data_IF_007463758870
#
_entry.id   IF_007463758870
#
_cell.length_a   1.000
_cell.length_b   1.000
_cell.length_c   1.000
_cell.angle_alpha   90.00
_cell.angle_beta   90.00
_cell.angle_gamma   90.00
#
_symmetry.space_group_name_H-M   'P 1'
#
loop_
_entity.id
_entity.type
_entity.pdbx_description
1 polymer ?
#
# COMPACT_ATOMS: atom_id res chain seq x y z
N UNK A 1 -12.30 -2.21 27.03
CA UNK A 1 -12.37 -1.83 25.61
C UNK A 1 -11.23 -0.87 25.12
N UNK A 2 -10.60 -1.83 24.51
CA UNK A 2 -9.24 -0.74 23.64
C UNK A 2 -10.01 0.20 22.57
N UNK A 3 -9.87 1.41 23.13
CA UNK A 3 -10.06 2.31 21.49
C UNK A 3 -9.56 1.86 20.09
N UNK A 4 -9.81 1.33 19.57
CA UNK A 4 -9.42 1.71 18.18
C UNK A 4 -9.14 2.46 17.75
N UNK A 5 -7.66 3.44 17.66
CA UNK A 5 -7.33 4.22 16.68
C UNK A 5 -7.44 4.11 15.24
N UNK A 6 -8.01 5.23 14.91
CA UNK A 6 -8.14 5.17 12.96
C UNK A 6 -8.00 6.53 12.71
N UNK A 7 -7.74 6.74 11.57
CA UNK A 7 -7.59 7.72 10.68
C UNK A 7 -8.73 8.80 10.48
N UNK A 8 -10.57 8.74 11.02
CA UNK A 8 -11.56 9.48 10.76
C UNK A 8 -11.02 10.93 11.19
N UNK A 9 -11.13 10.59 12.47
CA UNK A 9 -10.92 12.56 13.06
C UNK A 9 -10.23 13.11 12.25
N UNK A 10 -9.04 12.61 11.31
CA UNK A 10 -8.05 13.40 11.23
C UNK A 10 -8.17 13.14 9.29
N UNK A 11 -8.69 12.81 9.36
CA UNK A 11 -8.70 11.90 7.60
C UNK A 11 -8.41 13.06 6.98
N UNK A 12 -9.84 14.10 6.27
CA UNK A 12 -9.24 15.43 5.50
C UNK A 12 -8.28 16.29 6.04
N UNK A 13 -8.07 16.05 6.95
CA UNK A 13 -6.76 16.87 7.11
C UNK A 13 -5.07 16.33 6.72
N UNK A 14 -5.48 14.99 7.12
CA UNK A 14 -3.85 14.18 6.18
C UNK A 14 -3.88 14.69 5.00
N UNK A 15 -5.19 14.48 4.10
CA UNK A 15 -5.47 14.82 2.86
C UNK A 15 -4.76 16.08 2.54
N UNK A 16 -5.72 16.90 2.96
CA UNK A 16 -5.18 18.75 3.31
C UNK A 16 -3.75 18.90 3.07
N UNK A 17 -3.06 18.13 4.26
CA UNK A 17 -1.43 18.10 4.36
C UNK A 17 -1.04 17.43 3.40
N UNK A 18 -1.55 16.38 2.67
CA UNK A 18 -0.46 15.89 1.52
C UNK A 18 -0.50 16.71 0.37
N UNK A 19 -2.05 17.25 0.16
CA UNK A 19 -2.55 18.03 -1.31
C UNK A 19 -1.74 19.32 -0.92
N UNK A 20 -0.92 20.10 0.51
CA UNK A 20 -0.45 21.07 0.25
C UNK A 20 1.37 20.70 -0.21
N UNK A 21 1.54 19.76 0.11
CA UNK A 21 2.92 19.02 -0.11
C UNK A 21 2.93 18.74 -1.96
N UNK A 22 1.94 19.20 -2.27
CA UNK A 22 1.81 19.09 -4.25
C UNK A 22 1.48 17.51 -4.24
N UNK A 23 1.54 16.50 -3.29
CA UNK A 23 1.15 14.99 -3.62
C UNK A 23 -0.26 14.79 -4.59
N UNK A 24 -0.40 13.81 -5.60
CA UNK A 24 -1.58 13.86 -6.94
C UNK A 24 -2.19 12.46 -6.23
N UNK A 25 -1.35 11.54 -5.56
CA UNK A 25 -1.60 10.24 -5.04
C UNK A 25 -0.84 9.91 -3.52
N UNK A 26 -2.24 9.96 -2.93
CA UNK A 26 -2.20 9.19 -1.24
C UNK A 26 -2.30 7.78 -0.95
N UNK A 27 -1.27 6.85 -0.44
CA UNK A 27 -1.52 5.71 -0.04
C UNK A 27 -1.26 5.66 1.59
N UNK A 28 -2.61 5.19 1.98
CA UNK A 28 -2.28 5.04 3.50
C UNK A 28 -2.43 3.49 3.77
N UNK A 29 -2.02 3.08 4.85
CA UNK A 29 -1.28 1.86 5.54
C UNK A 29 -3.37 1.11 5.45
N UNK A 30 -3.13 -0.26 5.67
CA UNK A 30 -4.16 -1.16 5.13
C UNK A 30 -4.60 -0.96 7.07
N UNK A 31 -5.71 -1.19 7.54
CA UNK A 31 -6.59 -1.08 8.84
C UNK A 31 -6.14 0.35 9.23
N UNK A 32 -6.59 1.42 8.45
CA UNK A 32 -6.85 2.85 8.73
C UNK A 32 -8.16 3.49 8.71
N UNK A 33 -8.97 2.78 8.39
CA UNK A 33 -10.52 3.39 8.47
C UNK A 33 -11.77 2.22 9.10
N UNK A 34 -12.21 2.94 10.21
CA UNK A 34 -12.83 1.77 10.54
C UNK A 34 -14.47 2.43 9.70
N UNK A 35 -15.70 2.03 8.71
CA UNK A 35 -16.59 2.03 8.44
C UNK A 35 -17.27 1.64 8.93
N UNK A 36 -17.68 0.94 10.42
CA UNK A 36 -18.63 0.80 11.02
C UNK A 36 -19.96 1.76 10.46
N UNK A 37 -19.66 3.21 10.99
CA UNK A 37 -20.55 3.85 11.51
C UNK A 37 -20.69 5.21 10.70
N UNK A 38 -19.83 5.61 9.55
CA UNK A 38 -20.02 5.73 8.48
C UNK A 38 -19.56 6.12 7.14
N UNK A 39 -20.29 5.88 6.09
CA UNK A 39 -19.22 5.72 4.80
C UNK A 39 -18.97 7.07 4.34
N UNK A 40 -17.42 6.80 3.94
CA UNK A 40 -16.95 8.24 2.99
C UNK A 40 -17.67 8.26 1.94
N UNK A 41 -17.76 9.32 1.56
CA UNK A 41 -18.27 9.93 0.10
C UNK A 41 -16.96 10.48 -0.28
N UNK A 42 -17.18 11.29 -1.51
CA UNK A 42 -16.32 12.02 -2.66
C UNK A 42 -15.81 12.74 -2.01
N UNK A 43 -16.91 13.80 -1.65
CA UNK A 43 -16.86 14.96 -0.72
C UNK A 43 -15.76 15.24 0.44
N UNK A 44 -15.86 14.11 0.90
CA UNK A 44 -15.11 13.64 2.58
C UNK A 44 -13.55 13.44 2.13
N UNK A 45 -13.56 12.79 0.80
CA UNK A 45 -11.99 12.71 0.13
C UNK A 45 -11.58 13.62 -0.25
N UNK A 46 -12.41 14.38 -1.54
CA UNK A 46 -11.36 15.60 -2.30
C UNK A 46 -11.88 16.95 -1.73
N UNK A 47 -12.87 16.95 -1.06
CA UNK A 47 -13.09 18.77 -0.90
C UNK A 47 -11.88 19.82 -0.60
N UNK A 48 -10.85 19.52 0.30
CA UNK A 48 -9.92 20.50 0.91
C UNK A 48 -8.53 20.07 0.10
N UNK A 49 -8.11 18.80 -1.10
CA UNK A 49 -7.19 18.29 -1.38
C UNK A 49 -6.96 18.28 -3.03
N UNK A 50 -7.04 19.82 -3.00
CA UNK A 50 -7.32 19.67 -4.78
C UNK A 50 -6.13 19.49 -5.24
N UNK A 51 -4.73 19.08 -5.08
CA UNK A 51 -3.65 18.29 -6.14
C UNK A 51 -4.21 16.98 -6.09
N UNK A 52 -4.79 16.30 -4.55
CA UNK A 52 -4.82 14.90 -5.00
C UNK A 52 -5.28 14.53 -6.05
N UNK A 53 -5.67 13.84 -6.68
CA UNK A 53 -5.80 12.90 -7.92
C UNK A 53 -6.92 11.38 -7.33
N UNK A 54 -5.49 10.76 -6.40
CA UNK A 54 -5.79 9.05 -5.85
C UNK A 54 -5.45 9.05 -4.73
N UNK A 55 -6.70 8.09 -4.77
CA UNK A 55 -6.53 7.72 -2.71
C UNK A 55 -7.00 6.58 -2.01
N UNK A 56 -5.90 5.68 -1.96
CA UNK A 56 -5.93 3.98 -1.80
C UNK A 56 -6.19 4.32 0.25
N UNK A 57 -7.10 3.74 0.22
CA UNK A 57 -7.70 3.55 1.65
C UNK A 57 -7.90 2.01 1.83
N UNK A 58 -7.89 1.34 3.41
CA UNK A 58 -8.47 0.12 3.76
C UNK A 58 -9.68 0.66 4.72
N UNK A 59 -10.81 0.23 4.19
CA UNK A 59 -11.68 0.86 5.09
C UNK A 59 -11.98 -0.80 5.87
N UNK A 60 -12.15 -1.20 7.20
CA UNK A 60 -12.99 -2.40 7.30
C UNK A 60 -13.55 -2.40 8.81
N UNK A 61 -14.23 -3.05 9.59
CA UNK A 61 -14.46 -3.00 11.05
C UNK A 61 -13.15 -3.64 11.58
N UNK A 62 -12.42 -2.30 12.25
CA UNK A 62 -11.00 -2.75 13.04
C UNK A 62 -11.09 -3.09 14.02
N UNK A 63 -12.65 -3.06 14.81
CA UNK A 63 -12.81 -3.93 16.25
C UNK A 63 -12.47 -5.51 15.73
N UNK A 64 -13.29 -5.97 15.11
CA UNK A 64 -13.17 -7.45 14.78
C UNK A 64 -12.39 -7.66 13.57
N UNK A 65 -11.72 -7.26 12.88
CA UNK A 65 -10.70 -7.44 11.57
C UNK A 65 -11.16 -7.58 10.24
N UNK A 66 -13.05 -7.91 10.34
CA UNK A 66 -13.36 -8.14 8.78
C UNK A 66 -13.99 -7.13 7.86
N UNK A 67 -14.37 -7.88 6.91
CA UNK A 67 -15.27 -7.04 5.86
C UNK A 67 -13.81 -5.96 5.05
N UNK A 68 -12.35 -6.15 5.49
CA UNK A 68 -11.84 -5.14 4.77
C UNK A 68 -12.27 -5.28 3.37
N UNK A 69 -11.79 -3.95 2.93
CA UNK A 69 -11.82 -3.31 1.30
C UNK A 69 -10.99 -2.13 1.18
N UNK A 70 -10.40 -2.93 0.50
CA UNK A 70 -9.20 -1.22 -0.35
C UNK A 70 -10.19 -0.65 -1.16
N UNK A 71 -10.19 0.48 -0.89
CA UNK A 71 -10.94 1.63 -1.82
C UNK A 71 -10.10 2.57 -2.44
N UNK A 72 -10.27 2.42 -3.66
CA UNK A 72 -9.37 3.29 -4.74
C UNK A 72 -10.36 4.21 -4.79
N UNK A 73 -10.21 5.48 -4.34
CA UNK A 73 -10.64 7.12 -4.66
C UNK A 73 -10.17 7.33 -6.21
N UNK A 74 -10.64 7.99 -7.01
CA UNK A 74 -10.09 8.94 -7.70
C UNK A 74 -11.04 10.21 -7.70
N UNK A 75 -10.56 11.03 -8.31
CA UNK A 75 -10.96 12.81 -7.89
C UNK A 75 -12.10 12.31 -9.15
N UNK A 76 -12.39 12.14 -10.81
CA UNK A 76 -12.80 11.97 -12.01
C UNK A 76 -14.04 11.08 -11.73
N UNK A 77 -14.26 10.36 -10.44
CA UNK A 77 -15.20 9.14 -10.18
C UNK A 77 -15.51 8.95 -8.84
N UNK A 78 -17.65 9.18 -8.94
CA UNK A 78 -18.15 9.71 -7.69
C UNK A 78 -18.08 8.82 -6.96
N UNK A 79 -17.71 7.07 -7.14
CA UNK A 79 -17.67 6.28 -6.19
C UNK A 79 -15.86 5.06 -6.46
N UNK A 80 -16.09 5.16 -5.23
CA UNK A 80 -14.43 4.46 -5.17
C UNK A 80 -14.37 3.12 -6.02
N UNK A 81 -13.63 2.15 -6.58
CA UNK A 81 -13.19 1.38 -6.87
C UNK A 81 -12.90 0.03 -5.78
N UNK A 82 -13.14 -0.83 -5.90
CA UNK A 82 -13.15 -1.54 -4.54
C UNK A 82 -12.10 -2.54 -4.60
N UNK A 83 -10.91 -3.23 -4.07
CA UNK A 83 -10.01 -4.27 -4.17
C UNK A 83 -10.20 -4.92 -2.90
N UNK A 84 -9.95 -6.32 -3.45
CA UNK A 84 -9.54 -7.60 -2.23
C UNK A 84 -7.98 -8.02 -2.16
N UNK A 85 -7.58 -7.81 -1.40
CA UNK A 85 -6.53 -9.08 -1.20
C UNK A 85 -7.05 -10.81 -1.52
N UNK A 86 -5.57 -10.83 -2.62
CA UNK A 86 -6.39 -12.32 -2.46
C UNK A 86 -6.06 -13.51 -1.84
N UNK A 87 -4.37 -12.99 -1.68
CA UNK A 87 -3.37 -14.22 -1.48
C UNK A 87 -2.68 -13.54 0.01
N UNK A 88 -2.18 -14.00 0.40
CA UNK A 88 -0.96 -13.63 1.59
C UNK A 88 0.34 -13.87 1.71
N UNK A 89 0.31 -15.17 1.75
CA UNK A 89 1.35 -15.93 1.92
C UNK A 89 2.39 -16.48 0.50
N UNK A 90 3.42 -17.04 0.47
CA UNK A 90 4.36 -17.53 -0.17
C UNK A 90 4.39 -18.91 -0.74
N UNK A 91 3.20 -19.42 0.11
CA UNK A 91 2.45 -21.01 -0.39
C UNK A 91 0.94 -21.11 -0.28
N UNK A 92 0.28 -20.88 -1.12
CA UNK A 92 -1.25 -20.34 -1.69
C UNK A 92 -1.50 -21.37 -2.58
N UNK A 93 -2.56 -21.55 -2.42
CA UNK A 93 -3.63 -22.62 -3.71
C UNK A 93 -3.48 -21.45 -5.02
N UNK A 94 -2.88 -22.42 -6.04
CA UNK A 94 -2.78 -21.64 -7.78
C UNK A 94 -4.29 -20.65 -7.88
N UNK A 95 -5.50 -21.29 -7.22
CA UNK A 95 -6.50 -20.44 -7.79
C UNK A 95 -6.38 -19.04 -7.11
N UNK A 96 -5.99 -18.73 -6.15
CA UNK A 96 -5.80 -17.19 -5.62
C UNK A 96 -4.98 -16.29 -6.27
N UNK A 97 -3.70 -17.06 -6.80
CA UNK A 97 -3.22 -16.61 -7.87
C UNK A 97 -3.54 -16.25 -9.04
N UNK A 98 -4.19 -16.98 -9.42
CA UNK A 98 -4.80 -16.53 -10.96
C UNK A 98 -5.89 -15.73 -11.01
N UNK A 99 -6.91 -15.73 -9.89
CA UNK A 99 -7.74 -15.07 -9.22
C UNK A 99 -6.74 -13.70 -8.88
N UNK A 100 -5.67 -13.48 -8.47
CA UNK A 100 -5.14 -11.89 -8.71
C UNK A 100 -4.67 -11.67 -9.89
N UNK A 101 -4.02 -12.76 -10.83
CA UNK A 101 -3.68 -12.51 -12.25
C UNK A 101 -5.35 -11.97 -13.09
N UNK A 102 -6.46 -12.34 -12.84
CA UNK A 102 -7.29 -12.54 -13.26
C UNK A 102 -7.82 -10.81 -13.02
N UNK A 103 -7.53 -10.27 -11.91
CA UNK A 103 -7.78 -8.65 -11.57
C UNK A 103 -6.82 -7.41 -11.84
N UNK A 104 -5.76 -7.91 -13.36
CA UNK A 104 -5.03 -7.28 -13.35
C UNK A 104 -5.23 -6.21 -14.13
N UNK A 105 -6.15 -6.11 -14.79
CA UNK A 105 -6.37 -4.79 -15.45
C UNK A 105 -7.54 -3.63 -14.60
N UNK A 106 -8.57 -4.41 -13.38
CA UNK A 106 -8.84 -4.00 -12.47
C UNK A 106 -7.83 -3.12 -11.68
N UNK A 107 -6.76 -3.42 -11.54
CA UNK A 107 -5.49 -2.84 -10.03
C UNK A 107 -4.74 -2.19 -10.79
N UNK A 108 -4.82 -1.57 -12.37
CA UNK A 108 -4.04 -0.72 -12.80
C UNK A 108 -4.95 0.57 -13.21
N UNK A 109 -4.09 1.88 -12.64
CA UNK A 109 -4.81 3.26 -12.98
C UNK A 109 -3.95 4.52 -13.19
N UNK A 110 -3.95 3.95 -15.10
CA UNK A 110 -2.67 4.17 -15.87
C UNK A 110 -1.50 3.42 -15.63
N UNK A 111 -0.16 4.28 -15.62
CA UNK A 111 0.80 3.72 -14.97
C UNK A 111 1.09 3.34 -13.66
N UNK A 112 0.02 3.53 -12.68
CA UNK A 112 0.30 2.90 -11.58
C UNK A 112 -0.18 1.29 -11.51
N UNK A 113 -0.32 0.37 -10.21
CA UNK A 113 -0.95 -0.72 -10.32
C UNK A 113 -0.59 -1.15 -8.40
N UNK A 114 -1.84 -1.16 -8.42
CA UNK A 114 -2.14 -1.96 -6.80
C UNK A 114 -1.90 -3.46 -6.76
N UNK A 115 -0.89 -3.36 -5.42
CA UNK A 115 -0.48 -4.69 -5.15
C UNK A 115 -0.91 -4.80 -3.04
N UNK A 116 -1.77 -5.58 -2.74
CA UNK A 116 -2.35 -5.47 -1.68
C UNK A 116 -1.38 -6.10 -0.77
N UNK A 117 -0.59 -5.62 0.31
CA UNK A 117 0.07 -6.64 1.44
C UNK A 117 0.61 -7.72 0.39
N UNK A 118 0.81 -8.79 1.48
CA UNK A 118 1.43 -10.17 0.62
C UNK A 118 1.31 -10.73 -0.75
N UNK A 119 0.61 -10.03 -1.58
CA UNK A 119 0.69 -10.20 -2.88
C UNK A 119 1.40 -10.27 -3.25
N UNK A 120 2.53 -9.39 -2.93
CA UNK A 120 4.33 -8.87 -3.50
C UNK A 120 4.67 -10.77 -3.35
N UNK A 121 4.22 -11.80 -2.62
CA UNK A 121 4.56 -13.52 -2.36
C UNK A 121 4.03 -14.15 -3.93
N UNK A 122 3.77 -12.96 -4.95
CA UNK A 122 3.61 -13.58 -6.49
C UNK A 122 4.84 -14.05 -6.76
N UNK A 123 5.99 -13.12 -6.51
CA UNK A 123 7.56 -12.83 -6.74
C UNK A 123 8.17 -14.07 -5.55
N UNK A 124 8.66 -15.14 -6.10
CA UNK A 124 9.33 -15.74 -4.93
C UNK A 124 10.63 -15.50 -5.04
N UNK A 125 11.78 -16.00 -3.84
CA UNK A 125 12.89 -15.71 -3.66
C UNK A 125 13.39 -17.44 -3.41
N UNK A 126 14.40 -17.97 -4.47
CA UNK A 126 14.98 -19.61 -4.24
C UNK A 126 15.55 -19.13 -3.23
N UNK A 127 15.60 -20.13 -1.93
CA UNK A 127 16.73 -20.32 -0.64
C UNK A 127 17.74 -20.95 -1.54
N UNK A 128 18.99 -20.69 -0.74
CA UNK A 128 20.07 -20.76 -1.21
C UNK A 128 20.78 -20.16 -2.37
N UNK A 129 20.26 -19.83 -3.45
CA UNK A 129 20.60 -18.90 -4.45
C UNK A 129 20.21 -17.52 -4.53
N UNK A 130 19.33 -17.33 -3.73
CA UNK A 130 18.91 -15.81 -3.78
C UNK A 130 17.50 -15.35 -5.09
N UNK A 131 17.54 -16.02 -5.45
CA UNK A 131 17.13 -15.73 -7.51
C UNK A 131 15.85 -15.60 -7.26
N UNK A 132 15.82 -14.30 -7.99
CA UNK A 132 14.01 -14.33 -8.45
C UNK A 132 13.79 -15.56 -9.39
N UNK A 133 12.47 -15.85 -8.54
CA UNK A 133 11.32 -16.67 -9.35
C UNK A 133 10.17 -16.15 -9.72
N UNK A 134 9.48 -16.18 -11.14
CA UNK A 134 8.74 -15.28 -11.36
C UNK A 134 7.66 -16.59 -12.40
N UNK A 135 6.98 -17.83 -11.40
CA UNK A 135 6.78 -18.56 -12.07
C UNK A 135 5.54 -18.42 -12.91
N UNK A 136 4.95 -17.19 -12.71
CA UNK A 136 3.76 -17.07 -13.51
C UNK A 136 3.42 -15.77 -14.09
N UNK A 137 5.17 -15.29 -14.49
CA UNK A 137 4.98 -14.12 -15.42
C UNK A 137 4.70 -12.88 -15.07
N UNK A 138 4.25 -12.85 -14.05
CA UNK A 138 3.99 -11.47 -13.46
C UNK A 138 4.95 -10.24 -13.68
N UNK A 139 6.15 -10.70 -13.58
CA UNK A 139 7.17 -9.24 -13.78
C UNK A 139 7.25 -8.94 -15.17
N UNK A 140 6.85 -9.93 -15.75
CA UNK A 140 6.49 -9.36 -17.17
C UNK A 140 5.56 -8.36 -17.96
N UNK A 141 4.28 -9.24 -17.60
CA UNK A 141 3.37 -8.30 -17.53
C UNK A 141 3.26 -7.12 -17.18
N UNK A 142 3.66 -6.66 -15.90
CA UNK A 142 3.95 -5.67 -15.46
C UNK A 142 4.82 -4.73 -16.19
N UNK A 143 5.88 -4.94 -17.36
CA UNK A 143 6.39 -4.43 -18.17
C UNK A 143 5.23 -4.55 -19.73
N UNK A 144 4.93 -5.18 -20.17
CA UNK A 144 4.39 -5.38 -20.87
C UNK A 144 3.29 -3.99 -21.25
N UNK A 145 2.55 -4.20 -20.06
CA UNK A 145 1.18 -3.24 -19.76
C UNK A 145 2.06 -1.97 -19.47
N UNK A 146 3.40 -1.41 -19.18
CA UNK A 146 3.81 -0.22 -18.99
C UNK A 146 3.61 0.66 -17.46
N UNK A 147 3.73 -0.63 -16.87
CA UNK A 147 3.48 -0.12 -15.33
C UNK A 147 4.59 0.41 -14.57
N UNK A 148 4.85 1.74 -14.25
CA UNK A 148 6.27 2.54 -13.53
C UNK A 148 5.65 2.25 -12.04
N UNK A 149 4.72 2.71 -11.52
CA UNK A 149 4.47 2.51 -9.84
C UNK A 149 3.91 1.68 -9.08
N UNK A 150 4.00 0.41 -8.50
CA UNK A 150 3.63 -0.38 -7.53
C UNK A 150 3.03 0.31 -6.07
N UNK A 151 2.31 0.67 -5.99
CA UNK A 151 1.53 1.18 -4.45
C UNK A 151 1.33 -0.01 -3.76
N UNK A 152 1.73 -0.14 -2.86
CA UNK A 152 1.55 -1.69 -1.77
C UNK A 152 1.16 -0.83 -0.43
N UNK A 153 0.30 -0.76 -0.06
CA UNK A 153 -0.38 -0.72 1.20
C UNK A 153 -0.20 -2.13 1.98
N UNK A 154 0.07 -2.08 3.33
CA UNK A 154 0.44 -2.89 3.77
C UNK A 154 0.10 -3.35 5.40
N UNK A 155 -0.61 -3.97 6.40
CA UNK A 155 -0.90 -3.79 7.29
C UNK A 155 0.20 -3.48 8.11
N UNK A 156 1.19 -4.51 8.13
CA UNK A 156 2.33 -4.17 9.14
C UNK A 156 3.76 -4.31 8.84
N UNK A 157 4.49 -4.12 9.33
CA UNK A 157 6.27 -4.08 9.15
C UNK A 157 6.79 -5.52 8.51
N UNK A 158 6.92 -5.75 7.52
CA UNK A 158 7.25 -7.07 6.91
C UNK A 158 8.61 -7.36 7.64
N UNK A 159 9.14 -7.73 8.24
CA UNK A 159 10.19 -8.25 8.62
C UNK A 159 11.44 -8.80 8.43
N UNK A 160 10.86 -9.77 7.67
CA UNK A 160 11.74 -10.90 6.84
C UNK A 160 12.26 -10.43 5.61
N UNK A 161 13.83 -11.07 5.63
CA UNK A 161 14.43 -9.83 4.86
C UNK A 161 13.98 -10.26 2.83
N UNK A 162 13.63 -11.55 2.99
CA UNK A 162 13.54 -12.06 1.71
C UNK A 162 12.13 -10.65 0.86
N UNK A 163 11.46 -10.04 1.80
CA UNK A 163 10.64 -9.02 1.22
C UNK A 163 11.55 -8.03 0.97
N UNK A 164 12.74 -7.39 1.44
CA UNK A 164 13.30 -6.22 0.70
C UNK A 164 13.68 -7.09 -0.41
N UNK A 165 14.07 -7.93 -0.66
CA UNK A 165 14.20 -8.78 -1.84
C UNK A 165 13.68 -9.30 -3.31
N UNK A 166 12.24 -9.34 -2.57
CA UNK A 166 10.96 -8.93 -3.19
C UNK A 166 10.82 -7.99 -4.01
N UNK A 167 10.46 -6.77 -2.98
CA UNK A 167 10.04 -5.46 -3.28
C UNK A 167 11.29 -4.73 -4.46
N UNK A 168 12.97 -5.27 -4.08
CA UNK A 168 13.74 -4.82 -5.23
C UNK A 168 13.83 -5.69 -6.32
N UNK A 169 13.15 -7.04 -6.70
CA UNK A 169 12.66 -7.64 -7.72
C UNK A 169 11.40 -7.49 -8.77
N UNK A 170 10.54 -6.38 -7.56
CA UNK A 170 9.21 -6.10 -8.33
C UNK A 170 9.79 -4.59 -8.79
N UNK A 171 10.37 -3.64 -8.17
CA UNK A 171 10.90 -2.61 -8.52
C UNK A 171 11.91 -2.67 -10.50
N UNK A 172 12.14 -4.48 -10.28
CA UNK A 172 13.09 -4.00 -11.39
C UNK A 172 12.68 -3.32 -13.11
N UNK A 173 13.52 -3.04 -13.70
CA UNK A 173 13.12 -2.39 -15.20
C UNK A 173 12.64 -0.94 -14.95
N UNK A 174 13.31 0.01 -14.29
CA UNK A 174 13.19 1.30 -14.14
C UNK A 174 11.59 1.55 -13.52
N UNK A 175 10.88 0.78 -12.35
CA UNK A 175 9.73 0.59 -11.89
C UNK A 175 9.93 1.05 -10.29
N UNK A 176 9.27 1.63 -9.90
CA UNK A 176 9.08 2.13 -8.30
C UNK A 176 8.22 0.85 -7.31
N UNK A 177 7.99 0.98 -6.31
CA UNK A 177 7.70 0.09 -5.78
C UNK A 177 7.70 1.22 -4.26
N UNK A 178 6.26 1.23 -4.13
CA UNK A 178 6.08 2.05 -2.64
C UNK A 178 5.27 1.49 -1.76
N UNK A 179 5.75 1.44 -0.47
CA UNK A 179 5.45 0.19 0.49
C UNK A 179 5.09 1.33 1.71
N UNK A 180 3.83 1.05 2.85
CA UNK A 180 3.44 1.86 4.03
C UNK A 180 2.49 1.07 4.31
N UNK A 181 3.23 1.13 6.07
CA UNK A 181 2.21 0.17 7.01
C UNK A 181 2.34 1.43 8.48
N UNK A 182 1.32 0.43 9.48
CA UNK A 182 1.15 0.55 10.50
C UNK A 182 2.33 0.35 11.77
N UNK A 183 2.34 1.28 12.36
CA UNK A 183 3.98 1.27 13.48
C UNK A 183 2.79 0.65 14.56
N UNK A 184 3.76 0.16 15.30
CA UNK A 184 3.70 -0.37 16.91
C UNK A 184 2.88 -1.94 16.68
N UNK A 185 3.40 -2.66 16.16
CA UNK A 185 2.77 -4.27 15.94
C UNK A 185 3.24 -5.21 17.32
N UNK A 186 2.28 -5.38 18.19
CA UNK A 186 2.61 -6.36 19.59
C UNK A 186 2.19 -7.48 18.73
N UNK A 187 3.22 -8.21 19.81
CA UNK A 187 3.05 -9.97 19.42
C UNK A 187 1.99 -10.04 20.03
N UNK A 188 1.54 -11.36 19.93
CA UNK A 188 0.75 -12.72 20.33
C UNK A 188 0.99 -12.30 22.30
N UNK A 189 1.54 -11.98 22.36
CA UNK A 189 2.22 -12.07 23.97
C UNK A 189 1.94 -10.00 24.52
N UNK A 190 1.89 -9.62 23.22
CA UNK A 190 2.26 -7.98 23.66
C UNK A 190 3.13 -7.17 23.57
N UNK A 191 4.37 -7.99 23.50
CA UNK A 191 5.88 -7.57 22.81
C UNK A 191 5.73 -6.70 21.83
N UNK A 192 6.39 -5.77 21.85
CA UNK A 192 6.69 -4.96 20.45
C UNK A 192 7.15 -5.52 19.73
N UNK A 193 7.00 -5.82 18.56
CA UNK A 193 8.33 -6.07 17.63
C UNK A 193 8.86 -4.85 16.71
N UNK A 194 9.93 -5.68 16.82
CA UNK A 194 10.98 -4.61 16.35
C UNK A 194 10.59 -4.34 14.89
N UNK A 195 10.17 -2.98 14.83
CA UNK A 195 10.25 -2.18 13.47
C UNK A 195 11.00 -1.29 12.55
N UNK A 196 11.22 -1.51 11.59
CA UNK A 196 11.96 0.21 10.58
C UNK A 196 11.92 1.42 11.53
N UNK A 197 12.51 2.28 11.64
CA UNK A 197 11.60 3.36 12.26
C UNK A 197 10.74 4.57 11.30
N UNK A 198 11.17 4.39 9.47
CA UNK A 198 10.08 4.82 9.12
C UNK A 198 9.06 3.76 8.80
N UNK A 199 7.63 3.99 8.70
CA UNK A 199 6.72 3.61 8.27
C UNK A 199 6.48 3.10 7.03
N UNK A 200 7.23 3.42 6.29
CA UNK A 200 7.49 3.58 4.67
C UNK A 200 8.90 3.14 4.12
N UNK A 201 8.78 2.27 2.65
CA UNK A 201 10.01 1.84 1.88
C UNK A 201 9.30 2.31 1.06
N UNK A 202 10.71 2.56 -0.24
CA UNK A 202 10.85 2.89 -1.75
C UNK A 202 11.84 2.40 -2.54
N UNK A 203 11.81 1.30 -3.00
CA UNK A 203 13.13 0.73 -4.22
C UNK A 203 12.26 1.30 -5.25
N UNK A 204 13.79 1.95 -6.32
CA UNK A 204 13.61 1.99 -7.50
C UNK A 204 14.76 1.22 -8.36
N UNK A 205 14.32 0.66 -9.63
CA UNK A 205 15.33 -0.50 -10.44
C UNK A 205 15.91 -1.33 -9.38
N UNK A 206 14.99 -2.12 -8.66
CA UNK A 206 16.66 -2.96 -7.55
C UNK A 206 16.72 -2.30 -6.53
N UNK A 207 17.08 -1.06 -6.22
CA UNK A 207 17.65 -0.49 -5.41
C UNK A 207 16.59 -0.20 -4.28
N UNK A 208 16.69 0.13 -2.84
CA UNK A 208 16.09 0.55 -2.04
C UNK A 208 16.38 1.99 -2.05
N UNK A 209 15.32 3.01 -2.11
CA UNK A 209 15.69 4.44 -2.00
C UNK A 209 14.68 5.12 -1.29
N UNK A 210 14.55 4.14 -0.12
CA UNK A 210 14.08 4.91 1.14
C UNK A 210 13.91 6.38 1.43
N UNK A 211 15.49 6.49 1.30
CA UNK A 211 16.11 7.82 1.75
C UNK A 211 15.67 8.99 1.16
N UNK A 212 14.75 9.03 -0.21
CA UNK A 212 14.47 9.88 -0.75
C UNK A 212 12.95 10.20 -0.56
N UNK A 213 12.56 9.68 0.24
CA UNK A 213 11.12 10.03 1.15
C UNK A 213 11.71 11.12 2.25
N UNK A 214 10.97 12.37 1.77
CA UNK A 214 11.12 13.42 2.49
C UNK A 214 10.08 12.88 4.08
N UNK A 215 10.02 12.94 5.18
CA UNK A 215 8.91 13.23 6.12
C UNK A 215 8.50 14.47 6.41
N UNK A 216 7.07 14.50 6.55
CA UNK A 216 6.58 15.43 6.44
C UNK A 216 5.69 15.57 8.02
N UNK A 217 6.45 17.54 8.56
CA UNK A 217 5.69 17.57 9.94
C UNK A 217 4.60 17.51 9.94
N UNK A 218 4.05 16.65 10.63
CA UNK A 218 2.26 17.03 11.03
C UNK A 218 2.19 17.35 12.63
N UNK A 219 1.24 18.31 13.00
CA UNK A 219 0.22 18.81 14.13
C UNK A 219 -0.60 17.46 15.09
N UNK A 220 -0.72 16.18 13.92
CA UNK A 220 -2.00 15.25 13.86
C UNK A 220 -0.67 14.22 15.04
N UNK A 221 -1.49 13.87 16.25
CA UNK A 221 -0.36 12.94 17.16
C UNK A 221 -0.65 11.55 16.28
N UNK A 222 0.26 11.15 16.40
CA UNK A 222 0.81 9.76 15.69
C UNK A 222 0.24 9.38 14.05
N UNK A 223 0.28 10.39 13.55
CA UNK A 223 0.33 10.10 12.44
C UNK A 223 1.87 10.19 11.61
N UNK A 224 2.05 9.62 10.65
CA UNK A 224 3.32 10.04 9.58
C UNK A 224 3.34 10.60 8.54
N UNK A 225 3.95 11.13 7.75
CA UNK A 225 3.76 11.11 6.58
C UNK A 225 5.11 11.33 5.48
N UNK A 226 4.88 10.87 4.22
CA UNK A 226 6.72 10.64 3.80
C UNK A 226 5.69 11.29 2.22
N UNK A 227 6.55 12.16 1.68
CA UNK A 227 6.32 12.48 0.47
C UNK A 227 7.46 11.87 -0.42
N UNK A 228 7.38 12.03 -1.74
CA UNK A 228 8.01 11.24 -2.51
C UNK A 228 8.29 11.93 -4.11
N UNK A 229 9.42 12.71 -4.91
CA UNK A 229 8.85 12.97 -5.99
C UNK A 229 9.11 11.34 -7.28
N UNK A 230 8.30 11.08 -7.90
CA UNK A 230 9.01 10.36 -8.66
C UNK A 230 8.43 10.48 -10.28
N UNK A 231 10.14 10.54 -10.62
CA UNK A 231 10.16 10.83 -12.34
C UNK A 231 9.68 9.67 -13.20
N UNK A 232 9.01 9.84 -14.19
CA UNK A 232 8.09 9.00 -14.57
C UNK A 232 9.15 8.96 -16.36
#
# INVERSE_FOLDING_TARGET
>A
MHDVSDYRSCFSRVLQICGQQGADTVVFSMWSYDNTHTQLTHGDVFADATSVQMVLLECCNLRSRNECKTLVWRRERDNPQILYQRFARAVEPQGYIRAFLGDFESRRFGRDFVMLCGESNIVKIRMGTGLVSDEFGFLMRLEETGVVVILNPVHDYMVRHEMKKKRAALSSRNRWVLSVWNMGKKSATGKMIAEAHEPWTAFYNGEEVTKRIQEVKTAIPSVRLGVIEITL
#
